data_IF_794837217976
#
_entry.id   IF_794837217976
#
_cell.length_a   1.000
_cell.length_b   1.000
_cell.length_c   1.000
_cell.angle_alpha   90.00
_cell.angle_beta   90.00
_cell.angle_gamma   90.00
#
_symmetry.space_group_name_H-M   'P 1'
#
loop_
_entity.id
_entity.type
_entity.pdbx_description
1 polymer ?
#
# COMPACT_ATOMS: atom_id res chain seq x y z
N UNK A 1 27.44 -21.62 2.26
CA UNK A 1 27.35 -19.87 1.78
C UNK A 1 25.89 -19.59 1.15
N UNK A 2 25.49 -20.09 -0.12
CA UNK A 2 24.47 -20.15 -0.83
C UNK A 2 23.10 -21.01 -0.09
N UNK A 3 23.25 -21.67 0.47
CA UNK A 3 22.58 -22.64 1.48
C UNK A 3 21.73 -21.48 2.50
N UNK A 4 22.21 -20.60 2.94
CA UNK A 4 22.26 -19.60 4.07
C UNK A 4 21.60 -18.11 3.18
N UNK A 5 22.07 -17.84 2.14
CA UNK A 5 21.46 -17.11 1.39
C UNK A 5 20.02 -17.08 1.01
N UNK A 6 20.05 -18.21 0.18
CA UNK A 6 18.86 -18.59 0.72
C UNK A 6 17.78 -18.33 1.24
N UNK A 7 17.65 -19.47 2.42
CA UNK A 7 17.28 -18.91 3.86
C UNK A 7 17.19 -17.72 4.13
N UNK A 8 17.88 -16.82 3.91
CA UNK A 8 18.30 -15.19 4.38
C UNK A 8 16.75 -14.50 3.06
N UNK A 9 16.47 -15.17 2.50
CA UNK A 9 15.71 -14.41 1.29
C UNK A 9 14.57 -15.18 1.75
N UNK A 10 13.55 -16.15 2.82
CA UNK A 10 12.97 -16.56 3.23
C UNK A 10 12.61 -17.58 1.79
N UNK A 11 12.91 -17.88 0.44
CA UNK A 11 13.07 -18.48 -0.46
C UNK A 11 13.50 -19.89 -0.28
N UNK A 12 12.49 -21.05 -0.31
CA UNK A 12 12.52 -22.35 -0.50
C UNK A 12 13.03 -22.78 1.31
N UNK A 13 13.46 -22.44 2.21
CA UNK A 13 13.61 -22.29 3.50
C UNK A 13 13.18 -23.46 4.08
N UNK A 14 11.44 -24.08 3.91
CA UNK A 14 11.14 -24.87 4.53
C UNK A 14 11.87 -26.30 3.80
N UNK A 15 12.11 -26.01 2.24
CA UNK A 15 12.48 -27.35 2.03
C UNK A 15 13.98 -28.01 2.44
N UNK A 16 14.75 -27.15 2.44
CA UNK A 16 16.13 -26.96 2.91
C UNK A 16 16.03 -27.81 4.35
N UNK A 17 15.53 -27.16 5.42
CA UNK A 17 14.61 -27.37 6.64
C UNK A 17 14.52 -28.98 6.61
N UNK A 18 13.51 -29.31 6.11
CA UNK A 18 13.10 -30.77 5.81
C UNK A 18 14.06 -32.00 5.82
N UNK A 19 15.07 -31.35 4.60
CA UNK A 19 16.28 -32.26 3.71
C UNK A 19 16.93 -32.66 5.05
N UNK A 20 16.88 -31.10 6.57
CA UNK A 20 18.85 -30.89 7.09
C UNK A 20 17.77 -31.83 8.04
N UNK A 21 16.45 -31.86 8.62
CA UNK A 21 15.66 -32.54 9.61
C UNK A 21 15.90 -33.82 9.03
N UNK A 22 15.51 -34.48 8.58
CA UNK A 22 15.66 -35.98 7.74
C UNK A 22 17.28 -36.42 7.78
N UNK A 23 18.33 -35.72 7.66
CA UNK A 23 19.67 -36.25 7.80
C UNK A 23 20.69 -36.94 8.80
N UNK A 24 21.09 -38.10 8.56
CA UNK A 24 21.44 -39.00 9.39
C UNK A 24 22.96 -39.24 9.76
N UNK A 25 23.27 -40.41 8.42
CA UNK A 25 24.79 -40.25 9.00
C UNK A 25 25.60 -39.73 7.06
N UNK A 26 26.90 -39.66 7.49
CA UNK A 26 28.11 -39.58 6.08
C UNK A 26 27.49 -40.43 4.88
N UNK A 27 27.53 -40.34 3.69
CA UNK A 27 27.01 -41.05 2.44
C UNK A 27 25.77 -41.96 2.35
N UNK A 28 25.01 -41.66 3.83
CA UNK A 28 23.66 -42.52 3.98
C UNK A 28 22.47 -41.00 3.32
N UNK A 29 21.87 -42.22 2.46
CA UNK A 29 20.35 -41.35 2.24
C UNK A 29 19.23 -41.07 3.64
N UNK A 30 18.38 -40.34 3.56
CA UNK A 30 17.42 -39.49 4.23
C UNK A 30 16.86 -40.54 5.10
N UNK A 31 16.44 -40.17 6.34
CA UNK A 31 16.03 -41.13 7.46
C UNK A 31 14.66 -39.68 8.15
N UNK A 32 13.54 -40.34 7.40
CA UNK A 32 12.25 -39.22 8.21
C UNK A 32 12.71 -38.82 9.27
N UNK A 33 12.59 -37.39 9.80
CA UNK A 33 12.51 -36.91 11.19
C UNK A 33 13.26 -37.74 12.48
N UNK A 34 14.57 -38.06 11.54
CA UNK A 34 15.79 -38.44 12.65
C UNK A 34 15.92 -37.27 13.56
N UNK A 35 16.71 -36.03 13.14
CA UNK A 35 16.86 -34.55 13.92
C UNK A 35 16.13 -33.61 14.02
N UNK A 36 15.43 -33.22 14.24
CA UNK A 36 14.30 -32.37 14.75
C UNK A 36 14.81 -31.09 15.42
N UNK A 37 15.92 -31.11 16.30
CA UNK A 37 16.64 -30.28 16.52
C UNK A 37 17.32 -29.23 15.85
N UNK A 38 17.71 -29.97 14.57
CA UNK A 38 18.35 -29.31 13.35
C UNK A 38 17.01 -28.16 13.02
N UNK A 39 15.76 -27.97 13.84
CA UNK A 39 14.82 -26.66 13.43
C UNK A 39 15.21 -25.61 13.84
N UNK A 40 15.87 -25.89 15.36
CA UNK A 40 16.12 -24.72 15.83
C UNK A 40 17.35 -24.03 15.71
N UNK A 41 18.59 -24.32 14.66
CA UNK A 41 19.57 -23.78 14.40
C UNK A 41 18.96 -22.71 13.10
N UNK A 42 17.69 -23.31 12.41
CA UNK A 42 17.12 -22.26 11.34
C UNK A 42 16.06 -21.22 11.71
N UNK A 43 15.90 -21.62 12.83
CA UNK A 43 14.90 -20.47 13.21
C UNK A 43 15.61 -19.20 14.32
N UNK A 44 16.98 -20.05 14.74
CA UNK A 44 17.89 -18.71 15.18
C UNK A 44 18.38 -18.46 14.16
N UNK A 45 18.96 -18.83 13.36
CA UNK A 45 19.19 -17.71 11.94
C UNK A 45 18.62 -16.88 11.53
N UNK A 46 17.54 -17.66 11.03
CA UNK A 46 16.45 -16.48 10.81
C UNK A 46 16.14 -15.01 11.31
N UNK A 47 15.93 -15.47 12.66
CA UNK A 47 15.42 -14.37 13.44
C UNK A 47 16.98 -13.11 13.70
N UNK A 48 18.16 -13.54 13.44
CA UNK A 48 19.16 -12.82 13.59
C UNK A 48 19.31 -12.40 12.56
N UNK A 49 19.39 -12.92 11.21
CA UNK A 49 19.76 -12.50 10.38
C UNK A 49 18.71 -11.41 9.81
N UNK A 50 17.46 -12.03 10.50
CA UNK A 50 16.31 -10.75 9.90
C UNK A 50 16.55 -9.27 10.72
N UNK A 51 16.87 -9.40 12.07
CA UNK A 51 17.48 -8.60 12.86
C UNK A 51 18.24 -7.17 12.07
N UNK A 52 19.65 -7.91 11.60
CA UNK A 52 20.62 -7.29 11.27
C UNK A 52 19.99 -6.93 9.83
N UNK A 53 19.35 -7.47 9.16
CA UNK A 53 18.50 -6.95 8.01
C UNK A 53 17.97 -5.47 7.41
N UNK A 54 17.26 -5.27 8.67
CA UNK A 54 16.30 -4.19 9.06
C UNK A 54 17.32 -3.44 9.61
N UNK A 55 18.10 -3.93 10.17
CA UNK A 55 19.11 -2.75 11.17
C UNK A 55 19.80 -2.17 10.20
N UNK A 56 20.78 -2.55 9.58
CA UNK A 56 21.36 -2.21 8.16
C UNK A 56 20.42 -1.26 7.19
N UNK A 57 19.39 -1.64 6.96
CA UNK A 57 18.68 -1.33 5.97
C UNK A 57 17.79 -0.12 6.58
N UNK A 58 17.58 0.29 7.86
CA UNK A 58 16.68 1.54 8.71
C UNK A 58 18.10 2.28 8.04
N UNK A 59 19.13 1.88 8.77
CA UNK A 59 20.39 2.40 9.18
C UNK A 59 21.18 3.45 8.23
N UNK A 60 21.07 2.23 6.88
CA UNK A 60 21.14 3.47 5.35
C UNK A 60 20.16 4.64 5.08
N UNK A 61 19.16 3.64 5.27
CA UNK A 61 17.95 5.03 4.96
C UNK A 61 18.18 6.29 5.10
N UNK A 62 18.40 6.10 6.78
CA UNK A 62 18.49 7.31 7.92
C UNK A 62 19.45 7.93 7.33
N UNK A 63 21.15 7.52 6.53
CA UNK A 63 22.15 8.28 6.65
C UNK A 63 22.03 8.94 5.20
N UNK A 64 21.34 8.41 4.46
CA UNK A 64 20.81 8.92 3.03
C UNK A 64 19.47 9.67 3.11
N UNK A 65 18.91 9.49 4.10
CA UNK A 65 17.55 10.91 4.35
C UNK A 65 18.51 11.81 4.41
N UNK A 66 19.60 11.85 5.84
CA UNK A 66 20.41 13.48 6.40
C UNK A 66 21.32 13.90 5.03
N UNK A 67 21.91 13.10 4.50
CA UNK A 67 22.86 13.55 3.59
C UNK A 67 22.01 14.36 2.38
N UNK A 68 21.25 13.55 1.65
CA UNK A 68 20.48 13.84 0.68
C UNK A 68 19.52 14.71 0.82
N UNK A 69 18.94 14.75 1.93
CA UNK A 69 17.60 15.56 2.63
C UNK A 69 17.95 16.91 3.13
N UNK A 70 18.66 17.03 4.11
CA UNK A 70 19.16 17.68 4.93
C UNK A 70 20.53 18.73 4.48
N UNK A 71 21.60 17.97 3.84
CA UNK A 71 22.39 18.58 3.90
C UNK A 71 22.78 19.81 2.80
N UNK A 72 21.83 20.21 1.90
CA UNK A 72 21.86 21.53 1.14
C UNK A 72 21.32 22.56 2.13
N UNK A 73 20.29 22.41 3.18
CA UNK A 73 19.92 22.86 4.11
C UNK A 73 20.91 23.34 5.45
N UNK A 74 21.77 22.44 5.35
CA UNK A 74 22.72 22.87 6.89
C UNK A 74 23.28 23.65 6.95
N UNK A 75 23.35 24.70 6.32
CA UNK A 75 24.11 26.32 6.22
C UNK A 75 22.72 27.69 6.58
N UNK A 76 21.60 26.87 6.36
CA UNK A 76 20.48 27.71 6.07
C UNK A 76 19.89 28.22 7.46
N UNK A 77 19.65 29.37 7.68
CA UNK A 77 19.60 29.92 9.28
C UNK A 77 18.18 29.52 9.62
N UNK A 78 17.49 29.35 7.96
CA UNK A 78 16.20 29.19 8.58
C UNK A 78 15.21 27.59 8.73
N UNK A 79 14.80 27.67 9.74
CA UNK A 79 13.98 25.96 9.99
C UNK A 79 12.98 25.92 9.23
N UNK A 80 12.94 24.51 8.51
CA UNK A 80 12.21 23.43 7.98
C UNK A 80 11.02 24.06 7.71
N UNK A 81 9.74 24.78 9.01
CA UNK A 81 8.88 25.41 8.76
C UNK A 81 9.06 26.61 8.51
N UNK A 82 9.83 27.46 8.65
CA UNK A 82 9.98 28.67 8.10
C UNK A 82 10.16 28.72 6.42
N UNK A 83 11.07 27.84 6.40
CA UNK A 83 11.28 27.89 4.91
C UNK A 83 9.75 27.03 3.69
N UNK A 84 8.93 26.10 4.39
CA UNK A 84 8.26 25.90 4.04
C UNK A 84 6.95 26.82 3.82
N UNK A 85 6.67 28.09 4.71
CA UNK A 85 5.62 29.52 5.17
C UNK A 85 6.41 30.30 4.23
N UNK A 86 7.75 30.56 3.80
CA UNK A 86 8.10 31.57 2.94
C UNK A 86 7.80 30.91 1.40
N UNK A 87 7.99 29.43 1.62
CA UNK A 87 8.03 28.99 0.03
C UNK A 87 6.44 29.55 -0.31
N UNK A 88 5.84 28.72 0.39
CA UNK A 88 3.93 28.89 0.06
C UNK A 88 3.82 30.16 0.32
N UNK A 89 3.91 31.75 0.70
CA UNK A 89 4.14 32.91 0.69
C UNK A 89 4.27 33.43 -0.96
N UNK A 90 5.70 33.01 -0.81
CA UNK A 90 6.15 33.72 -2.23
C UNK A 90 5.12 32.60 -3.65
N UNK A 91 5.32 31.21 -3.60
CA UNK A 91 4.90 30.73 -4.82
C UNK A 91 3.10 30.43 -4.95
N UNK A 92 2.68 31.05 -3.75
CA UNK A 92 1.01 30.94 -3.71
C UNK A 92 0.38 31.49 -4.78
N UNK A 93 -0.27 30.75 -6.07
CA UNK A 93 -1.40 31.54 -6.85
C UNK A 93 -2.53 31.89 -6.65
N UNK A 94 -3.93 32.85 -6.41
CA UNK A 94 -5.12 32.46 -6.32
C UNK A 94 -5.96 31.58 -7.20
N UNK A 95 -6.52 30.82 -6.78
CA UNK A 95 -7.58 29.95 -7.30
C UNK A 95 -8.23 30.21 -7.94
N UNK A 96 -9.34 30.00 -9.11
CA UNK A 96 -10.05 30.46 -10.16
C UNK A 96 -11.19 30.56 -9.54
N UNK A 97 -12.00 30.97 -9.09
CA UNK A 97 -13.48 30.48 -8.69
C UNK A 97 -14.41 31.07 -9.73
N UNK A 98 -14.74 30.50 -10.22
CA UNK A 98 -15.81 30.56 -11.32
C UNK A 98 -17.74 30.77 -10.81
N UNK A 99 -17.90 31.59 -11.12
CA UNK A 99 -19.11 32.45 -10.91
C UNK A 99 -19.83 33.05 -11.10
N UNK A 100 -21.48 32.35 -11.90
CA UNK A 100 -21.70 33.04 -12.98
C UNK A 100 -22.56 34.26 -12.69
N UNK A 101 -22.91 35.05 -13.49
CA UNK A 101 -24.11 36.28 -13.74
C UNK A 101 -25.18 36.13 -14.04
N UNK A 102 -25.72 35.15 -14.34
CA UNK A 102 -27.02 34.66 -15.01
C UNK A 102 -27.48 34.13 -14.09
N UNK A 103 -28.80 34.81 -13.78
CA UNK A 103 -29.68 34.52 -12.33
C UNK A 103 -30.05 32.89 -12.43
N UNK A 104 -30.64 31.95 -14.01
CA UNK A 104 -30.66 30.64 -14.05
C UNK A 104 -29.46 29.83 -13.48
N UNK A 105 -28.09 30.24 -14.15
CA UNK A 105 -26.92 29.76 -13.87
C UNK A 105 -26.51 30.19 -12.80
N UNK A 106 -26.61 30.67 -11.90
CA UNK A 106 -26.62 30.77 -10.41
C UNK A 106 -27.34 30.14 -9.65
N UNK A 107 -28.77 29.83 -9.51
CA UNK A 107 -29.71 28.58 -9.20
C UNK A 107 -28.56 27.02 -9.11
N UNK A 108 -28.40 27.09 -10.48
CA UNK A 108 -27.30 25.23 -10.74
C UNK A 108 -26.48 25.28 -10.28
N UNK A 109 -25.46 26.35 -10.51
CA UNK A 109 -24.38 26.85 -9.29
C UNK A 109 -24.74 26.42 -8.22
N UNK A 110 -25.26 27.51 -7.41
CA UNK A 110 -25.66 27.18 -5.76
C UNK A 110 -26.34 25.50 -6.01
N UNK A 111 -26.73 25.12 -6.18
CA UNK A 111 -26.92 23.95 -6.15
C UNK A 111 -25.70 22.76 -5.71
N UNK A 112 -25.09 22.74 -7.14
CA UNK A 112 -23.86 22.13 -7.54
C UNK A 112 -22.83 22.10 -6.43
N UNK A 113 -22.74 23.45 -5.97
CA UNK A 113 -21.87 24.06 -4.89
C UNK A 113 -22.11 23.22 -3.71
N UNK A 114 -23.66 23.04 -3.47
CA UNK A 114 -23.94 22.47 -2.19
C UNK A 114 -23.44 21.06 -1.76
N UNK A 115 -23.24 21.46 0.06
CA UNK A 115 -22.55 20.29 0.54
C UNK A 115 -23.38 19.35 0.28
N UNK A 116 -24.63 19.09 0.76
CA UNK A 116 -25.88 17.99 0.06
C UNK A 116 -26.07 17.38 -1.31
N UNK A 117 -25.37 18.38 -2.35
CA UNK A 117 -25.49 17.49 -3.47
C UNK A 117 -23.92 17.18 -3.62
N UNK A 118 -23.12 17.29 -2.83
CA UNK A 118 -21.94 16.37 -2.97
C UNK A 118 -21.60 15.50 -1.97
N UNK A 119 -22.25 14.96 -0.63
CA UNK A 119 -22.73 14.22 -0.07
C UNK A 119 -23.50 13.29 -0.98
N UNK A 120 -24.79 13.58 -1.63
CA UNK A 120 -25.43 12.78 -2.58
C UNK A 120 -24.26 12.36 -3.79
N UNK A 121 -23.63 12.61 -4.67
CA UNK A 121 -22.66 12.21 -5.13
C UNK A 121 -21.91 10.94 -4.91
N UNK A 122 -21.22 11.55 -3.92
CA UNK A 122 -20.52 10.54 -2.87
C UNK A 122 -21.67 9.21 -2.47
N UNK A 123 -22.30 9.31 -1.87
CA UNK A 123 -23.26 7.86 -1.55
C UNK A 123 -23.70 7.10 -2.44
N UNK A 124 -24.12 8.12 -3.90
CA UNK A 124 -23.52 7.60 -4.93
C UNK A 124 -23.00 6.43 -5.51
N UNK A 125 -21.82 7.28 -5.73
CA UNK A 125 -20.14 6.05 -5.85
C UNK A 125 -20.24 5.70 -4.96
N UNK A 126 -20.28 5.34 -3.71
CA UNK A 126 -20.12 3.77 -2.77
C UNK A 126 -21.45 2.74 -3.31
N UNK A 127 -22.40 3.57 -3.49
CA UNK A 127 -23.47 2.26 -3.94
C UNK A 127 -23.41 2.09 -5.55
N UNK A 128 -22.68 2.37 -6.21
CA UNK A 128 -22.30 2.04 -7.60
C UNK A 128 -21.07 1.09 -7.39
N UNK A 129 -20.19 1.54 -6.29
CA UNK A 129 -18.81 0.42 -5.76
C UNK A 129 -19.40 -0.77 -5.05
N UNK A 130 -20.34 -0.72 -4.43
CA UNK A 130 -21.22 -2.22 -4.01
C UNK A 130 -21.46 -2.98 -4.45
N UNK A 131 -21.83 -2.45 -5.89
CA UNK A 131 -22.58 -2.82 -6.62
C UNK A 131 -22.24 -3.51 -7.31
N UNK A 132 -21.00 -3.18 -7.81
CA UNK A 132 -19.68 -3.33 -8.72
C UNK A 132 -18.86 -5.04 -8.04
N UNK A 133 -18.94 -5.29 -6.74
CA UNK A 133 -18.28 -5.77 -5.58
C UNK A 133 -19.02 -7.23 -5.64
N UNK A 134 -20.44 -6.93 -6.14
CA UNK A 134 -21.65 -7.84 -5.71
C UNK A 134 -21.61 -9.15 -6.28
N UNK A 135 -21.09 -9.04 -7.79
CA UNK A 135 -20.42 -10.13 -8.68
C UNK A 135 -19.63 -10.85 -8.47
N UNK A 136 -20.26 -12.42 -8.55
CA UNK A 136 -20.09 -13.76 -8.12
C UNK A 136 -19.50 -14.67 -8.88
N UNK A 137 -19.40 -15.66 -8.82
CA UNK A 137 -19.39 -16.72 -9.81
C UNK A 137 -20.74 -17.77 -9.40
N UNK A 138 -21.00 -18.09 -10.56
CA UNK A 138 -22.70 -18.98 -10.81
C UNK A 138 -23.74 -18.14 -9.90
N UNK A 139 -23.69 -16.74 -10.13
CA UNK A 139 -25.00 -15.95 -10.11
C UNK A 139 -26.15 -16.73 -10.58
N UNK A 140 -27.51 -16.60 -10.04
CA UNK A 140 -28.53 -16.65 -10.74
C UNK A 140 -29.04 -15.36 -11.97
N UNK A 141 -29.73 -15.90 -12.91
CA UNK A 141 -29.92 -15.20 -14.17
C UNK A 141 -30.69 -13.95 -13.67
N UNK A 142 -31.63 -13.84 -12.93
CA UNK A 142 -32.26 -12.93 -12.44
C UNK A 142 -31.56 -11.92 -11.49
N UNK A 143 -30.71 -12.51 -10.89
CA UNK A 143 -29.08 -11.53 -10.08
C UNK A 143 -28.76 -10.50 -10.56
N UNK A 144 -28.18 -11.35 -11.62
CA UNK A 144 -27.56 -10.80 -12.92
C UNK A 144 -28.17 -9.46 -13.60
N UNK A 145 -29.33 -10.05 -14.12
CA UNK A 145 -30.11 -8.50 -14.99
C UNK A 145 -30.54 -7.55 -13.91
N UNK A 146 -30.65 -8.05 -12.57
CA UNK A 146 -30.73 -6.31 -11.31
C UNK A 146 -29.89 -5.92 -11.38
N UNK A 147 -28.55 -6.56 -11.00
CA UNK A 147 -27.71 -5.60 -11.46
C UNK A 147 -26.82 -5.26 -12.65
N UNK A 148 -27.44 -5.19 -13.65
CA UNK A 148 -27.18 -4.58 -14.83
C UNK A 148 -28.27 -3.36 -15.13
N UNK A 149 -29.49 -3.59 -14.84
CA UNK A 149 -30.33 -2.45 -14.69
C UNK A 149 -29.45 -1.58 -13.72
N UNK A 150 -29.40 -1.73 -12.77
CA UNK A 150 -28.52 -0.93 -11.11
C UNK A 150 -27.42 -0.43 -12.21
N UNK A 151 -26.48 -1.14 -12.74
CA UNK A 151 -25.72 -0.43 -13.68
C UNK A 151 -25.83 1.01 -14.46
N UNK A 152 -27.08 0.38 -15.34
CA UNK A 152 -27.76 1.37 -16.43
C UNK A 152 -28.17 2.54 -15.48
N UNK A 153 -28.62 2.49 -13.97
CA UNK A 153 -29.60 3.72 -13.82
C UNK A 153 -27.83 4.38 -12.95
N UNK A 154 -27.12 3.90 -12.90
CA UNK A 154 -25.67 4.62 -12.41
C UNK A 154 -25.66 5.31 -13.53
N UNK A 155 -25.35 4.58 -15.00
CA UNK A 155 -24.56 5.38 -15.94
C UNK A 155 -25.79 6.32 -16.56
N UNK A 156 -26.81 6.73 -16.00
CA UNK A 156 -28.09 7.77 -16.40
C UNK A 156 -27.73 8.92 -15.31
N UNK A 157 -27.68 8.55 -14.08
CA UNK A 157 -27.81 9.74 -12.94
C UNK A 157 -25.81 10.32 -13.61
N UNK A 158 -24.88 9.48 -13.72
CA UNK A 158 -23.67 10.20 -13.17
C UNK A 158 -23.65 10.76 -15.17
#
# INVERSE_FOLDING_TARGET
>A
MLTLFTVSTFEGWPGLLYVSIDSHEEDSGPIHNFRPIVASYYIIYIIIIAFFMVNIFVGFVIVTFQNEGEQEYKNCDLDKNQRNCIEFALKAKPIRRYIPKHRIQYKVWWFVTSQPFEYMIFVLIMINTITLSMKFYRQPEIYTEVLDLLNLIFTAVF
#
